data_IF_441972427433
#
_entry.id   IF_441972427433
#
_cell.length_a   1.000
_cell.length_b   1.000
_cell.length_c   1.000
_cell.angle_alpha   90.00
_cell.angle_beta   90.00
_cell.angle_gamma   90.00
#
_symmetry.space_group_name_H-M   'P 1'
#
loop_
_entity.id
_entity.type
_entity.pdbx_description
1 polymer ?
#
# COMPACT_ATOMS: atom_id res chain seq x y z
N UNK A 1 -38.70 7.99 61.21
CA UNK A 1 -39.02 6.68 60.75
C UNK A 1 -38.64 6.60 59.32
N UNK A 2 -37.91 5.57 58.97
CA UNK A 2 -36.99 5.74 57.78
C UNK A 2 -38.05 6.05 56.29
N UNK A 3 -37.05 6.76 55.36
CA UNK A 3 -37.22 6.25 54.37
C UNK A 3 -36.14 7.71 52.96
N UNK A 4 -34.73 7.61 53.33
CA UNK A 4 -33.43 6.45 52.66
C UNK A 4 -33.49 6.15 51.13
N UNK A 5 -32.65 7.04 50.58
CA UNK A 5 -32.02 6.95 49.30
C UNK A 5 -33.36 6.96 48.08
N UNK A 6 -33.29 7.75 46.84
CA UNK A 6 -32.07 7.67 45.84
C UNK A 6 -31.48 8.59 45.20
N UNK A 7 -30.21 9.05 45.17
CA UNK A 7 -29.43 9.97 44.24
C UNK A 7 -29.02 9.41 42.77
N UNK A 8 -29.30 9.94 41.80
CA UNK A 8 -29.97 10.10 40.34
C UNK A 8 -28.72 8.97 39.67
N UNK A 9 -29.75 7.96 38.97
CA UNK A 9 -28.47 7.20 37.59
C UNK A 9 -28.21 7.94 36.93
N UNK A 10 -27.35 8.61 36.74
CA UNK A 10 -26.25 9.23 35.61
C UNK A 10 -25.33 8.24 36.20
N UNK A 11 -24.88 7.19 35.01
CA UNK A 11 -23.62 6.57 34.99
C UNK A 11 -24.52 5.30 33.94
N UNK A 12 -24.38 5.39 32.71
CA UNK A 12 -24.37 4.05 31.74
C UNK A 12 -23.60 4.57 30.27
N UNK A 13 -22.56 5.50 30.45
CA UNK A 13 -21.98 5.53 28.92
C UNK A 13 -21.00 4.19 29.27
N UNK A 14 -21.16 3.22 28.69
CA UNK A 14 -20.23 2.33 28.57
C UNK A 14 -19.08 2.76 27.74
N UNK A 15 -17.88 3.08 28.96
CA UNK A 15 -16.59 3.47 27.83
C UNK A 15 -16.15 2.25 27.92
N UNK A 16 -16.10 1.13 26.84
CA UNK A 16 -15.11 0.24 26.47
C UNK A 16 -14.08 1.33 26.08
N UNK A 17 -13.18 1.08 26.94
CA UNK A 17 -11.48 1.75 26.53
C UNK A 17 -10.59 0.70 25.55
N UNK A 18 -10.55 1.39 24.37
CA UNK A 18 -9.07 0.42 23.60
C UNK A 18 -8.76 1.75 22.53
N UNK A 19 -8.06 2.68 23.08
CA UNK A 19 -7.26 3.72 22.22
C UNK A 19 -6.23 3.25 21.15
N UNK A 20 -6.55 2.22 20.73
CA UNK A 20 -5.61 1.68 19.37
C UNK A 20 -6.81 1.50 18.22
N UNK A 21 -8.21 2.20 18.64
CA UNK A 21 -8.94 1.70 17.64
C UNK A 21 -9.30 3.15 16.72
N UNK A 22 -9.14 4.22 16.86
CA UNK A 22 -9.30 5.76 15.80
C UNK A 22 -8.38 5.43 15.24
N UNK A 23 -7.58 4.77 15.07
CA UNK A 23 -6.49 4.39 13.87
C UNK A 23 -6.27 3.83 12.64
N UNK A 24 -7.06 2.68 13.71
CA UNK A 24 -7.64 1.69 12.74
C UNK A 24 -8.36 1.78 11.54
N UNK A 25 -9.90 2.12 12.37
CA UNK A 25 -10.69 2.89 11.16
C UNK A 25 -10.09 3.80 9.95
N UNK A 26 -9.37 4.66 10.23
CA UNK A 26 -9.33 5.57 9.52
C UNK A 26 -7.72 5.21 8.37
N UNK A 27 -6.79 4.42 9.19
CA UNK A 27 -5.90 4.07 8.19
C UNK A 27 -6.96 2.46 7.27
N UNK A 28 -7.89 1.89 8.17
CA UNK A 28 -8.79 1.08 7.22
C UNK A 28 -9.44 1.63 5.69
N UNK A 29 -10.20 2.85 6.07
CA UNK A 29 -10.17 3.27 4.67
C UNK A 29 -9.34 4.62 3.99
N UNK A 30 -8.25 4.79 4.64
CA UNK A 30 -7.35 5.18 3.86
C UNK A 30 -6.08 3.77 2.74
N UNK A 31 -6.33 2.85 3.33
CA UNK A 31 -5.88 1.70 2.75
C UNK A 31 -6.25 1.61 1.60
N UNK A 32 -7.93 1.85 1.48
CA UNK A 32 -8.78 1.74 -0.18
C UNK A 32 -8.55 3.06 -0.63
N UNK A 33 -8.93 4.41 -0.03
CA UNK A 33 -8.86 5.80 -0.60
C UNK A 33 -7.53 6.04 -1.85
N UNK A 34 -6.82 5.43 -1.07
CA UNK A 34 -5.13 5.66 -1.25
C UNK A 34 -4.94 5.20 -2.51
N UNK A 35 -4.81 3.57 -2.74
CA UNK A 35 -4.56 2.95 -4.20
C UNK A 35 -5.59 3.54 -5.31
N UNK A 36 -6.91 3.79 -4.97
CA UNK A 36 -7.33 4.76 -6.36
C UNK A 36 -6.63 5.63 -6.78
N UNK A 37 -6.45 7.06 -5.66
CA UNK A 37 -5.98 8.25 -5.83
C UNK A 37 -4.77 8.22 -6.53
N UNK A 38 -4.16 6.98 -6.19
CA UNK A 38 -2.45 6.05 -7.12
C UNK A 38 -3.22 6.14 -8.58
N UNK A 39 -4.31 5.09 -8.82
CA UNK A 39 -4.03 5.20 -10.20
C UNK A 39 -4.68 6.45 -10.85
N UNK A 40 -5.11 7.14 -10.28
CA UNK A 40 -5.77 8.87 -10.49
C UNK A 40 -4.73 9.63 -10.94
N UNK A 41 -3.23 9.81 -10.19
CA UNK A 41 -2.05 10.02 -10.55
C UNK A 41 -1.65 9.46 -11.82
N UNK A 42 -1.53 8.49 -12.61
CA UNK A 42 -1.15 8.43 -14.06
C UNK A 42 -2.02 9.05 -15.22
N UNK A 43 -3.29 9.65 -15.37
CA UNK A 43 -3.73 10.80 -15.91
C UNK A 43 -2.87 12.08 -15.47
N UNK A 44 -2.11 12.09 -14.30
CA UNK A 44 -1.27 13.00 -14.61
C UNK A 44 0.09 13.51 -15.31
N UNK A 45 0.13 14.22 -16.77
CA UNK A 45 1.04 14.07 -17.22
C UNK A 45 2.70 13.74 -16.95
N UNK A 46 3.79 13.11 -17.49
CA UNK A 46 4.88 12.97 -16.85
C UNK A 46 5.35 12.26 -15.39
N UNK A 47 4.15 11.57 -14.86
CA UNK A 47 4.48 10.87 -13.90
C UNK A 47 4.43 9.81 -13.88
N UNK A 48 4.21 9.06 -14.94
CA UNK A 48 4.44 7.63 -15.32
C UNK A 48 5.89 7.18 -15.71
N UNK A 49 6.95 6.34 -15.42
CA UNK A 49 8.02 5.93 -15.47
C UNK A 49 7.89 5.02 -16.82
N UNK A 50 8.80 5.86 -18.00
CA UNK A 50 8.69 5.64 -19.23
C UNK A 50 10.51 3.94 -18.76
N UNK A 51 11.07 3.89 -17.84
CA UNK A 51 11.98 3.31 -18.04
C UNK A 51 12.50 2.93 -16.68
N UNK A 52 12.84 1.77 -16.29
CA UNK A 52 13.00 1.37 -14.97
C UNK A 52 14.46 2.06 -14.21
N UNK A 53 14.03 2.64 -13.31
CA UNK A 53 14.66 3.54 -12.58
C UNK A 53 16.42 2.59 -11.73
N UNK A 54 17.28 3.50 -12.39
CA UNK A 54 18.60 2.62 -12.33
C UNK A 54 19.10 2.48 -10.96
N UNK A 55 19.13 2.82 -9.74
CA UNK A 55 18.86 2.27 -8.60
C UNK A 55 17.97 1.91 -7.81
N UNK A 56 17.76 1.16 -7.24
CA UNK A 56 16.94 0.27 -6.29
C UNK A 56 17.05 0.11 -4.90
N UNK A 57 16.62 0.20 -3.83
CA UNK A 57 17.03 -0.90 -2.38
C UNK A 57 16.85 -1.96 -3.12
N UNK A 58 17.88 -3.04 -2.09
CA UNK A 58 17.61 -4.66 -2.68
C UNK A 58 15.99 -5.33 -2.19
N UNK A 59 15.62 -4.56 -1.27
CA UNK A 59 14.46 -4.74 -0.33
C UNK A 59 13.66 -3.89 -0.89
N UNK A 60 12.24 -4.11 -0.84
CA UNK A 60 11.35 -3.14 -0.76
C UNK A 60 9.73 -3.61 -0.20
N UNK A 61 9.11 -2.41 0.37
CA UNK A 61 7.76 -3.37 0.64
C UNK A 61 6.62 -3.30 -0.51
N UNK A 62 6.05 -4.51 -0.45
CA UNK A 62 4.90 -4.80 -1.76
C UNK A 62 4.07 -4.89 -0.92
N UNK A 63 3.00 -3.94 -0.86
CA UNK A 63 1.47 -3.24 -0.48
C UNK A 63 0.82 -4.50 -1.21
N UNK A 64 0.03 -5.26 -1.07
CA UNK A 64 -1.77 -5.66 -1.72
C UNK A 64 -2.76 -4.81 -1.23
N UNK A 65 -3.13 -4.35 -2.63
CA UNK A 65 -4.55 -3.63 -2.10
C UNK A 65 -5.42 -4.27 -1.39
N UNK A 66 -6.15 -3.37 0.11
CA UNK A 66 -7.06 -4.20 0.39
C UNK A 66 -6.47 -5.47 1.46
N UNK A 67 -4.91 -5.45 1.69
CA UNK A 67 -4.65 -6.76 2.05
C UNK A 67 -2.86 -6.62 2.44
N UNK A 68 -2.48 -7.39 2.82
CA UNK A 68 -0.74 -7.18 3.56
C UNK A 68 0.49 -6.78 2.72
N UNK A 69 0.85 -5.75 3.94
CA UNK A 69 2.45 -5.54 2.91
C UNK A 69 3.24 -6.48 3.14
N UNK A 70 3.92 -6.80 2.53
CA UNK A 70 4.96 -7.92 2.67
C UNK A 70 6.35 -7.64 1.67
N UNK A 71 7.42 -8.27 2.53
CA UNK A 71 8.86 -7.72 1.68
C UNK A 71 8.46 -8.55 0.75
N UNK A 72 9.77 -7.45 -0.33
CA UNK A 72 10.13 -7.80 -1.66
C UNK A 72 11.44 -7.94 -2.02
N UNK A 73 12.01 -8.13 -2.57
CA UNK A 73 13.27 -8.87 -3.45
C UNK A 73 13.34 -7.87 -4.74
N UNK A 74 14.31 -6.85 -4.73
CA UNK A 74 14.33 -6.06 -5.90
C UNK A 74 15.75 -6.94 -6.67
N UNK A 75 15.17 -7.19 -7.95
CA UNK A 75 16.71 -7.84 -8.85
C UNK A 75 16.69 -7.13 -10.02
N UNK A 76 17.23 -7.69 -11.07
CA UNK A 76 17.38 -6.55 -12.81
C UNK A 76 17.73 -8.26 -13.57
N UNK A 77 17.05 -8.32 -14.96
CA UNK A 77 17.57 -9.06 -15.73
C UNK A 77 17.35 -8.17 -17.30
N UNK A 78 18.63 -7.95 -18.10
CA UNK A 78 18.80 -7.74 -19.63
C UNK A 78 17.88 -6.11 -18.83
N UNK A 79 18.30 -5.57 -17.94
CA UNK A 79 18.42 -3.80 -17.29
C UNK A 79 16.75 -3.66 -16.94
N UNK A 80 15.40 -4.70 -17.15
CA UNK A 80 14.37 -4.40 -16.50
C UNK A 80 14.22 -4.97 -15.41
N UNK A 81 13.86 -4.32 -14.48
CA UNK A 81 13.30 -5.08 -12.90
C UNK A 81 12.34 -6.48 -12.68
N UNK A 82 12.65 -7.16 -12.02
CA UNK A 82 12.30 -8.58 -11.78
C UNK A 82 11.96 -8.29 -9.65
N UNK A 83 11.09 -8.43 -9.95
CA UNK A 83 10.29 -8.20 -8.59
C UNK A 83 9.95 -9.71 -7.88
N UNK A 84 10.60 -9.82 -6.72
CA UNK A 84 10.14 -11.15 -5.73
C UNK A 84 9.17 -11.14 -5.09
N UNK A 85 8.21 -11.16 -4.86
CA UNK A 85 7.06 -10.94 -2.93
C UNK A 85 7.33 -12.04 -2.14
N UNK A 86 7.97 -11.67 -0.98
CA UNK A 86 7.92 -13.29 -0.05
C UNK A 86 6.36 -13.47 0.83
N UNK A 87 6.56 -14.07 0.95
CA UNK A 87 4.80 -14.58 1.74
C UNK A 87 3.92 -14.72 1.02
N UNK A 88 2.88 -14.77 1.99
CA UNK A 88 1.58 -15.50 0.98
C UNK A 88 1.12 -14.80 1.29
N UNK A 89 -0.46 -14.08 -0.20
CA UNK A 89 -1.28 -13.56 -0.76
C UNK A 89 -2.73 -14.43 -0.03
N UNK A 90 -3.30 -14.05 0.94
CA UNK A 90 -4.79 -14.66 0.66
C UNK A 90 -5.42 -15.41 -0.55
N UNK A 91 -5.68 -16.68 -1.01
CA UNK A 91 -6.18 -17.15 -2.14
C UNK A 91 -7.58 -16.35 -2.34
N UNK A 92 -7.84 -15.34 -1.78
CA UNK A 92 -9.12 -14.77 -2.26
C UNK A 92 -8.60 -13.35 -3.75
N UNK A 93 -7.40 -13.17 -3.15
CA UNK A 93 -7.04 -11.83 -3.82
C UNK A 93 -6.43 -12.76 -4.98
N UNK A 94 -6.43 -11.61 -6.08
CA UNK A 94 -5.71 -12.40 -8.05
C UNK A 94 -4.86 -11.15 -7.97
N UNK A 95 -3.43 -10.89 -8.08
CA UNK A 95 -2.90 -10.14 -8.45
C UNK A 95 -2.65 -10.34 -9.97
N UNK A 96 -3.06 -9.13 -10.34
CA UNK A 96 -2.62 -9.02 -11.39
C UNK A 96 -1.83 -7.63 -12.75
N UNK A 97 -1.22 -6.89 -12.21
CA UNK A 97 0.16 -6.16 -11.47
C UNK A 97 0.83 -5.45 -10.53
N UNK A 98 1.99 -4.99 -10.63
CA UNK A 98 2.24 -4.35 -9.66
C UNK A 98 2.70 -2.55 -10.27
N UNK A 99 2.67 -1.67 -9.11
CA UNK A 99 2.86 -0.53 -9.36
C UNK A 99 4.32 0.13 -8.77
N UNK A 100 5.28 0.21 -9.23
CA UNK A 100 6.58 0.54 -8.55
C UNK A 100 6.39 2.29 -8.08
N UNK A 101 6.08 2.42 -7.19
CA UNK A 101 6.40 3.70 -6.39
C UNK A 101 7.32 4.82 -6.26
N UNK A 102 7.96 5.76 -6.47
CA UNK A 102 8.95 6.77 -6.21
C UNK A 102 8.51 7.77 -6.12
N UNK A 103 8.78 8.59 -4.98
CA UNK A 103 8.67 10.08 -4.62
C UNK A 103 9.34 11.08 -5.79
N UNK A 104 9.05 12.35 -5.55
CA UNK A 104 9.50 13.39 -6.38
C UNK A 104 11.05 13.30 -6.18
N UNK A 105 11.68 12.80 -5.22
CA UNK A 105 13.24 12.50 -5.34
C UNK A 105 13.92 11.46 -6.30
N UNK A 106 13.01 11.11 -6.54
CA UNK A 106 13.34 9.47 -7.38
C UNK A 106 13.78 8.23 -6.46
N UNK A 107 13.57 8.53 -4.95
CA UNK A 107 13.62 7.44 -4.00
C UNK A 107 12.07 6.52 -4.15
N UNK A 108 12.32 5.00 -4.22
CA UNK A 108 11.69 4.25 -4.26
C UNK A 108 11.01 4.05 -2.57
N UNK A 109 9.45 4.42 -2.84
CA UNK A 109 8.60 3.81 -1.53
C UNK A 109 8.06 2.49 -1.24
N UNK A 110 7.78 1.56 -2.72
CA UNK A 110 7.42 1.02 -2.53
C UNK A 110 7.19 0.21 -3.96
N UNK A 111 6.41 -1.41 -3.57
CA UNK A 111 5.77 -1.41 -4.68
C UNK A 111 3.80 -1.70 -4.15
N UNK A 112 2.52 -1.07 -4.76
CA UNK A 112 1.39 -1.62 -4.73
C UNK A 112 0.93 -2.35 -6.01
N UNK A 113 0.48 -3.66 -5.14
CA UNK A 113 0.12 -4.84 -5.95
C UNK A 113 -1.75 -4.75 -6.07
N UNK A 114 -2.01 -4.77 -7.18
CA UNK A 114 -3.53 -4.54 -8.28
C UNK A 114 -3.98 -6.06 -8.22
N UNK A 115 -5.28 -5.54 -8.25
CA UNK A 115 -6.09 -6.92 -9.52
C UNK A 115 -6.10 -6.70 -10.50
N UNK A 116 -6.52 -7.17 -11.61
CA UNK A 116 -7.20 -6.72 -12.95
C UNK A 116 -5.69 -6.49 -13.42
N UNK A 117 -6.22 -5.76 -14.55
CA UNK A 117 -5.21 -5.60 -15.83
C UNK A 117 -4.34 -3.99 -15.64
N UNK A 118 -3.08 -3.75 -16.14
CA UNK A 118 -2.04 -2.46 -15.66
C UNK A 118 -2.70 -1.63 -16.31
N UNK A 119 -2.45 -0.36 -15.83
CA UNK A 119 -3.32 0.76 -16.29
C UNK A 119 -2.83 1.15 -18.23
N UNK A 120 -3.61 1.65 -18.58
CA UNK A 120 -3.38 1.27 -20.15
C UNK A 120 -2.90 2.48 -20.23
N UNK A 121 -1.78 2.34 -21.07
CA UNK A 121 -0.74 3.26 -22.03
C UNK A 121 0.53 3.53 -20.85
N UNK A 122 0.50 2.95 -19.75
CA UNK A 122 1.74 2.72 -19.10
C UNK A 122 2.64 1.79 -19.56
N UNK A 123 4.00 1.81 -19.85
CA UNK A 123 5.13 0.63 -19.93
C UNK A 123 5.28 0.25 -19.18
N UNK A 124 5.98 -1.34 -19.39
CA UNK A 124 5.99 -2.15 -18.60
C UNK A 124 7.62 -1.97 -18.32
N UNK A 125 8.32 -1.31 -16.95
CA UNK A 125 9.33 -1.41 -16.35
C UNK A 125 9.95 -3.19 -15.77
N UNK A 126 9.31 -3.94 -15.85
CA UNK A 126 9.37 -5.18 -15.74
C UNK A 126 8.04 -6.24 -15.47
N UNK A 127 8.92 -7.33 -13.84
CA UNK A 127 7.98 -7.65 -13.79
C UNK A 127 7.63 -7.98 -11.83
N UNK A 128 6.54 -8.47 -11.71
CA UNK A 128 6.74 -8.94 -10.06
C UNK A 128 6.14 -10.72 -10.18
N UNK A 129 6.65 -10.91 -9.16
CA UNK A 129 6.34 -12.15 -9.03
C UNK A 129 5.44 -12.42 -7.33
N UNK A 130 4.18 -12.97 -7.06
CA UNK A 130 3.62 -12.47 -6.26
C UNK A 130 3.01 -14.49 -6.23
N UNK A 131 3.06 -15.19 -4.95
CA UNK A 131 3.48 -16.74 -4.88
C UNK A 131 3.69 -16.72 -6.15
N UNK A 132 2.76 -18.08 -7.46
CA UNK A 132 2.96 -18.36 -8.41
C UNK A 132 2.71 -17.78 -9.36
N UNK A 133 2.41 -16.42 -9.33
CA UNK A 133 1.91 -15.40 -10.32
C UNK A 133 3.23 -15.02 -10.92
N UNK A 134 3.28 -14.47 -11.83
CA UNK A 134 4.63 -13.38 -12.40
C UNK A 134 3.50 -12.33 -13.23
N UNK A 135 4.00 -10.65 -13.11
CA UNK A 135 2.99 -10.13 -13.10
C UNK A 135 3.80 -8.97 -14.25
N UNK A 136 2.90 -7.72 -14.95
CA UNK A 136 4.13 -6.57 -15.38
C UNK A 136 3.91 -5.83 -14.33
N UNK A 137 5.31 -5.24 -14.12
CA UNK A 137 5.33 -3.90 -13.32
C UNK A 137 5.54 -2.61 -13.89
N UNK A 138 4.69 -1.66 -13.68
CA UNK A 138 4.83 -0.83 -14.02
C UNK A 138 5.27 0.54 -12.97
N UNK A 139 5.41 1.52 -13.09
CA UNK A 139 5.62 2.69 -12.52
C UNK A 139 5.38 4.22 -12.62
N UNK A 140 4.99 4.65 -11.54
CA UNK A 140 4.68 6.14 -10.86
C UNK A 140 5.80 6.81 -10.62
N UNK A 141 5.84 8.30 -10.67
CA UNK A 141 7.09 9.09 -9.76
C UNK A 141 5.85 10.10 -9.44
N UNK A 142 5.12 9.98 -8.03
CA UNK A 142 4.56 11.39 -7.62
C UNK A 142 4.70 12.23 -6.15
N UNK A 143 4.27 12.76 -5.74
CA UNK A 143 4.06 13.30 -4.09
C UNK A 143 3.56 12.51 -3.62
N UNK A 144 4.07 11.57 -2.69
CA UNK A 144 3.30 10.86 -2.00
C UNK A 144 2.15 11.15 -0.91
N UNK A 145 2.41 12.38 -0.10
CA UNK A 145 1.04 13.60 0.26
C UNK A 145 -0.59 13.18 -0.58
N UNK A 146 0.18 13.06 -2.00
CA UNK A 146 -1.21 13.02 -2.60
C UNK A 146 -2.07 11.69 -2.81
N UNK A 147 -1.69 10.58 -2.40
CA UNK A 147 -1.95 9.62 -2.33
C UNK A 147 -2.50 8.65 -1.16
N UNK A 148 -1.36 9.52 -0.02
CA UNK A 148 -0.91 8.65 1.16
C UNK A 148 -1.54 9.75 2.77
N UNK A 149 -1.95 9.06 3.72
CA UNK A 149 -2.16 9.81 5.08
C UNK A 149 -1.01 9.45 5.79
N UNK A 150 0.02 10.54 6.23
CA UNK A 150 1.30 10.29 6.56
C UNK A 150 0.91 9.21 8.13
N UNK A 151 0.06 9.51 8.25
CA UNK A 151 -0.56 8.78 9.71
C UNK A 151 -0.82 6.83 9.84
N UNK A 152 -0.97 6.83 8.43
CA UNK A 152 -1.13 5.42 7.66
C UNK A 152 -0.56 5.34 6.61
N UNK A 153 1.06 4.86 6.98
CA UNK A 153 1.90 4.51 5.71
C UNK A 153 1.24 3.24 4.88
N UNK A 154 1.54 3.36 3.48
CA UNK A 154 0.88 1.84 2.58
C UNK A 154 2.13 1.03 2.54
N UNK A 155 3.27 1.93 2.92
CA UNK A 155 5.01 1.24 2.56
C UNK A 155 5.71 0.86 4.59
N UNK A 156 5.08 0.51 5.07
CA UNK A 156 5.42 0.48 6.49
C UNK A 156 7.21 0.11 6.56
N UNK A 157 8.35 0.65 7.07
CA UNK A 157 9.42 -0.11 7.54
C UNK A 157 9.37 -1.17 8.05
N UNK A 158 8.78 -1.59 9.13
CA UNK A 158 8.63 -2.45 9.79
C UNK A 158 8.21 -3.82 9.47
N UNK A 159 7.85 -3.84 7.84
CA UNK A 159 8.20 -4.99 7.08
C UNK A 159 9.52 -5.15 6.72
N UNK A 160 10.39 -4.21 6.29
CA UNK A 160 12.19 -5.16 5.46
C UNK A 160 12.69 -5.34 7.25
N UNK A 161 13.66 -6.48 7.04
CA UNK A 161 14.23 -7.24 8.18
C UNK A 161 15.51 -6.09 8.64
#
# INVERSE_FOLDING_TARGET
>A
MMAWRLVPLVFLLASCGQSAERGSAACGLAALAGPTALLTQFSVPRQTLATPPPRLPERLVARVVAGPALPAIVGRVDSQLVIGVEGMVPASIKPGYGVLVLDTGEAAKGIMVFEGTPVEGAPPLGTITVGEATLPLIGIQLDPARIEDPRCPFFPDSVLP
#
